data_IF_235880445564
#
_entry.id   IF_235880445564
#
_cell.length_a   1.000
_cell.length_b   1.000
_cell.length_c   1.000
_cell.angle_alpha   90.00
_cell.angle_beta   90.00
_cell.angle_gamma   90.00
#
_symmetry.space_group_name_H-M   'P 1'
#
loop_
_entity.id
_entity.type
_entity.pdbx_description
1 polymer ?
#
# COMPACT_ATOMS: atom_id res chain seq x y z
N UNK A 1 -14.25 23.28 -62.99
CA UNK A 1 -14.49 22.32 -61.68
C UNK A 1 -13.24 22.41 -61.07
N UNK A 2 -13.27 21.95 -59.68
CA UNK A 2 -11.42 22.49 -58.63
C UNK A 2 -10.64 21.87 -58.77
N UNK A 3 -9.60 22.49 -59.03
CA UNK A 3 -8.35 22.28 -59.16
C UNK A 3 -7.68 21.72 -58.03
N UNK A 4 -6.99 21.13 -57.55
CA UNK A 4 -6.38 19.67 -56.62
C UNK A 4 -5.17 21.24 -56.02
N UNK A 5 -5.89 21.76 -54.79
CA UNK A 5 -4.62 21.91 -53.47
C UNK A 5 -3.50 21.05 -53.39
N UNK A 6 -2.05 21.54 -53.64
CA UNK A 6 -1.30 20.95 -52.94
C UNK A 6 -1.02 21.15 -51.56
N UNK A 7 -0.99 19.96 -50.72
CA UNK A 7 -0.57 20.02 -48.87
C UNK A 7 0.82 19.77 -48.93
N UNK A 8 0.96 21.42 -48.23
CA UNK A 8 2.69 21.10 -47.94
C UNK A 8 3.09 20.15 -47.05
N UNK A 9 4.74 20.47 -46.91
CA UNK A 9 5.19 19.45 -46.10
C UNK A 9 5.02 19.58 -44.62
N UNK A 10 4.24 20.46 -43.98
CA UNK A 10 4.12 20.49 -42.92
C UNK A 10 3.41 19.81 -41.77
N UNK A 11 2.54 19.11 -42.77
CA UNK A 11 1.83 17.69 -42.34
C UNK A 11 2.72 16.84 -41.31
N UNK A 12 3.17 16.48 -42.45
CA UNK A 12 4.28 15.33 -42.08
C UNK A 12 5.31 15.35 -40.70
N UNK A 13 5.95 16.69 -40.48
CA UNK A 13 6.66 16.88 -39.33
C UNK A 13 5.94 16.69 -38.22
N UNK A 14 4.36 17.20 -37.98
CA UNK A 14 3.72 16.95 -36.56
C UNK A 14 3.71 15.27 -36.87
N UNK A 15 3.42 14.39 -37.26
CA UNK A 15 3.41 12.82 -37.20
C UNK A 15 4.74 12.38 -36.67
N UNK A 16 5.30 12.71 -37.79
CA UNK A 16 7.19 12.65 -36.69
C UNK A 16 7.22 12.15 -35.38
N UNK A 17 6.87 13.33 -34.69
CA UNK A 17 6.93 14.06 -33.22
C UNK A 17 6.31 13.33 -32.43
N UNK A 18 5.20 12.51 -32.72
CA UNK A 18 4.21 11.42 -31.89
C UNK A 18 4.87 9.98 -31.83
N UNK A 19 5.59 9.73 -32.25
CA UNK A 19 6.69 8.05 -32.35
C UNK A 19 7.97 8.82 -31.17
N UNK A 20 8.23 9.34 -30.80
CA UNK A 20 9.28 9.92 -30.21
C UNK A 20 8.81 9.76 -28.29
N UNK A 21 9.14 8.52 -27.83
CA UNK A 21 9.42 7.90 -26.96
C UNK A 21 8.36 7.79 -25.44
N UNK A 22 7.19 6.61 -25.75
CA UNK A 22 6.74 6.26 -24.28
C UNK A 22 8.09 6.29 -23.57
N UNK A 23 8.83 7.22 -22.65
CA UNK A 23 9.42 6.62 -21.34
C UNK A 23 8.24 5.58 -20.52
N UNK A 24 8.96 4.53 -20.37
CA UNK A 24 8.47 3.62 -19.20
C UNK A 24 8.43 4.58 -18.00
N UNK A 25 6.90 5.01 -17.67
CA UNK A 25 7.32 5.68 -16.15
C UNK A 25 6.76 4.61 -15.36
N UNK A 26 8.32 4.18 -14.76
CA UNK A 26 8.56 3.13 -13.63
C UNK A 26 7.59 3.89 -11.98
N UNK A 27 5.89 3.65 -12.44
CA UNK A 27 5.84 3.71 -11.11
C UNK A 27 6.13 2.95 -9.81
N UNK A 28 6.72 3.62 -8.61
CA UNK A 28 7.46 3.01 -7.78
C UNK A 28 5.87 2.69 -6.78
N UNK A 29 6.18 1.46 -6.84
CA UNK A 29 5.18 0.66 -6.38
C UNK A 29 5.33 0.86 -4.34
N UNK A 30 4.27 1.89 -3.90
CA UNK A 30 4.02 1.79 -2.88
C UNK A 30 4.58 0.74 -1.86
N UNK A 31 5.73 1.32 -1.17
CA UNK A 31 6.54 -0.59 -0.37
C UNK A 31 5.35 -0.57 0.80
N UNK A 32 5.02 -1.14 1.60
CA UNK A 32 4.60 -1.78 2.64
C UNK A 32 5.40 -1.20 3.60
N UNK A 33 5.37 -0.75 4.92
CA UNK A 33 5.95 0.31 5.91
C UNK A 33 5.98 -0.73 6.84
N UNK A 34 7.14 -1.76 7.23
CA UNK A 34 7.08 -2.33 8.94
C UNK A 34 6.91 -1.28 9.96
N UNK A 35 6.31 -1.37 11.00
CA UNK A 35 6.52 -0.37 12.26
C UNK A 35 6.72 -1.48 13.55
N UNK A 36 7.81 -1.51 14.08
CA UNK A 36 7.41 -1.98 15.64
C UNK A 36 6.48 -1.46 16.49
N UNK A 37 5.25 -2.46 16.84
CA UNK A 37 4.38 -1.77 17.69
C UNK A 37 3.72 -3.16 18.83
N UNK A 38 3.71 -2.38 19.60
CA UNK A 38 2.43 -3.09 20.58
C UNK A 38 1.07 -3.50 20.30
N UNK A 39 0.24 -3.54 20.21
CA UNK A 39 -0.77 -4.36 19.87
C UNK A 39 -1.92 -3.57 20.59
N UNK A 40 -2.51 -2.21 20.83
CA UNK A 40 -3.41 -2.05 21.73
C UNK A 40 -5.02 -3.18 21.77
N UNK A 41 -5.31 -3.16 20.30
CA UNK A 41 -6.68 -3.72 20.41
C UNK A 41 -6.73 -4.06 18.74
N UNK A 42 -7.74 -4.97 18.91
CA UNK A 42 -7.69 -5.79 17.42
C UNK A 42 -9.66 -5.92 17.80
N UNK A 43 -9.95 -5.26 17.14
CA UNK A 43 -11.59 -5.46 16.47
C UNK A 43 -11.84 -6.29 15.18
N UNK A 44 -11.78 -7.62 15.44
CA UNK A 44 -12.35 -8.06 13.61
C UNK A 44 -13.84 -7.42 12.86
N UNK A 45 -14.81 -7.43 14.00
CA UNK A 45 -15.52 -6.73 13.69
C UNK A 45 -16.21 -5.13 12.93
N UNK A 46 -14.99 -4.54 13.66
CA UNK A 46 -14.82 -2.86 12.88
C UNK A 46 -13.94 -3.03 11.94
N UNK A 47 -13.12 -4.37 11.76
CA UNK A 47 -11.92 -4.18 11.05
C UNK A 47 -11.30 -3.22 11.08
N UNK A 48 -10.88 -2.80 12.64
CA UNK A 48 -9.55 -1.94 13.12
C UNK A 48 -8.34 -2.37 13.58
N UNK A 49 -7.58 -2.17 13.49
CA UNK A 49 -6.32 -2.35 14.80
C UNK A 49 -5.77 -1.22 15.24
N UNK A 50 -5.91 -1.16 16.05
CA UNK A 50 -4.93 -0.21 16.81
C UNK A 50 -3.32 -0.07 17.42
N UNK A 51 -2.63 0.42 16.98
CA UNK A 51 -1.30 0.04 17.99
C UNK A 51 -0.43 1.69 18.05
N UNK A 52 0.26 0.63 19.14
CA UNK A 52 1.13 1.77 19.95
C UNK A 52 2.71 1.64 19.37
N UNK A 53 3.19 2.31 18.71
CA UNK A 53 4.52 2.33 18.53
C UNK A 53 5.29 2.36 19.65
N UNK A 54 6.56 2.09 19.56
CA UNK A 54 7.75 1.34 20.51
C UNK A 54 8.25 2.85 21.00
N UNK A 55 8.22 3.84 19.93
CA UNK A 55 9.21 5.21 20.12
C UNK A 55 8.18 6.25 20.32
N UNK A 56 7.55 6.02 21.55
CA UNK A 56 6.61 7.36 22.37
C UNK A 56 5.78 7.58 21.10
N UNK A 57 5.39 7.42 20.32
CA UNK A 57 4.62 7.95 19.52
C UNK A 57 2.78 7.53 19.71
N UNK A 58 2.27 8.67 19.43
CA UNK A 58 0.60 8.89 19.46
C UNK A 58 0.03 7.38 19.20
N UNK A 59 -0.50 6.37 19.54
CA UNK A 59 -1.12 5.61 18.93
C UNK A 59 -2.24 5.68 17.34
N UNK A 60 -1.51 4.73 16.85
CA UNK A 60 -2.16 4.72 15.10
C UNK A 60 -3.03 3.57 14.66
N UNK A 61 -4.61 4.07 14.64
CA UNK A 61 -5.39 3.45 14.38
C UNK A 61 -5.50 2.87 12.62
N UNK A 62 -4.99 1.77 12.25
CA UNK A 62 -5.30 1.07 10.93
C UNK A 62 -6.41 0.13 10.46
N UNK A 63 -7.04 0.42 9.46
CA UNK A 63 -7.94 -0.34 9.18
C UNK A 63 -7.33 -1.82 8.62
N UNK A 64 -7.98 -3.28 9.29
CA UNK A 64 -7.67 -4.09 8.67
C UNK A 64 -8.50 -4.77 7.50
N UNK A 65 -7.95 -5.70 6.33
CA UNK A 65 -8.62 -5.75 5.22
C UNK A 65 -8.62 -7.18 5.55
N UNK A 66 -9.71 -7.80 4.05
CA UNK A 66 -9.77 -9.62 4.21
C UNK A 66 -8.51 -9.87 3.20
N UNK A 67 -7.52 -9.25 2.93
CA UNK A 67 -6.25 -9.73 2.24
C UNK A 67 -5.39 -9.20 3.55
N UNK A 68 -5.44 -8.44 4.79
CA UNK A 68 -4.30 -9.06 6.11
C UNK A 68 -4.29 -10.01 6.05
N UNK A 69 -2.77 -10.58 5.96
CA UNK A 69 -2.18 -11.52 6.55
C UNK A 69 -1.53 -11.67 8.38
N UNK A 70 -2.26 -12.76 8.69
CA UNK A 70 -1.35 -12.55 10.48
C UNK A 70 -0.82 -14.20 10.13
N UNK A 71 0.54 -13.89 10.92
CA UNK A 71 1.65 -15.04 10.44
C UNK A 71 1.92 -14.48 12.35
N UNK A 72 1.86 -16.14 13.13
CA UNK A 72 2.71 -16.22 13.96
C UNK A 72 3.64 -17.23 13.82
N UNK A 73 5.09 -17.17 14.60
CA UNK A 73 5.80 -17.15 14.20
C UNK A 73 6.45 -18.02 13.16
N UNK A 74 6.24 -16.99 12.44
CA UNK A 74 6.40 -16.95 10.53
C UNK A 74 5.15 -17.86 9.74
N UNK A 75 4.70 -18.64 10.78
CA UNK A 75 3.28 -19.51 9.82
C UNK A 75 1.89 -18.55 10.06
N UNK A 76 1.41 -19.11 8.97
CA UNK A 76 -0.32 -18.28 9.07
C UNK A 76 -1.23 -18.88 10.48
N UNK A 77 -1.62 -17.77 11.07
CA UNK A 77 -2.38 -17.96 12.26
C UNK A 77 -3.88 -17.38 11.70
N UNK A 78 -4.68 -17.77 12.54
CA UNK A 78 -5.58 -16.96 12.38
C UNK A 78 -6.17 -15.37 13.04
N UNK A 79 -6.95 -14.43 12.62
CA UNK A 79 -6.53 -13.02 13.38
C UNK A 79 -7.01 -13.35 14.84
N UNK A 80 -7.84 -13.92 15.64
CA UNK A 80 -8.02 -13.69 16.55
C UNK A 80 -7.36 -14.50 17.34
N UNK A 81 -5.93 -15.01 17.48
CA UNK A 81 -4.36 -15.67 18.17
C UNK A 81 -4.32 -14.42 18.26
N UNK A 82 -4.17 -13.48 17.46
CA UNK A 82 -3.62 -11.98 17.93
C UNK A 82 -3.68 -11.26 19.10
N UNK A 83 -3.49 -11.44 20.62
CA UNK A 83 -4.06 -10.43 21.91
C UNK A 83 -3.80 -8.97 21.65
N UNK A 84 -4.55 -8.31 22.52
CA UNK A 84 -4.25 -7.44 23.10
C UNK A 84 -2.71 -7.42 23.67
N UNK A 85 -1.99 -6.12 23.94
CA UNK A 85 -0.22 -5.92 24.89
C UNK A 85 0.66 -6.97 23.63
N UNK A 86 -0.03 -7.76 22.42
CA UNK A 86 1.35 -8.33 22.23
C UNK A 86 2.62 -7.16 21.62
N UNK A 87 3.59 -7.92 21.53
CA UNK A 87 4.65 -6.84 20.44
C UNK A 87 4.46 -7.60 19.24
N UNK A 88 4.41 -7.13 18.36
CA UNK A 88 4.12 -7.38 16.77
C UNK A 88 5.01 -6.74 15.74
N UNK A 89 5.19 -6.49 14.44
CA UNK A 89 5.94 -5.70 13.59
C UNK A 89 4.65 -5.95 12.60
N UNK A 90 4.04 -4.75 12.24
CA UNK A 90 2.79 -4.69 11.63
C UNK A 90 3.14 -3.70 10.23
N UNK A 91 2.95 -4.09 9.08
CA UNK A 91 3.16 -3.82 7.48
C UNK A 91 2.11 -3.17 6.87
N UNK A 92 1.70 -2.01 6.93
CA UNK A 92 0.56 -1.32 6.93
C UNK A 92 1.18 -0.34 5.07
N UNK A 93 0.02 -0.08 4.73
CA UNK A 93 0.52 0.89 3.39
C UNK A 93 -1.08 2.00 3.71
N UNK A 94 -0.11 2.81 3.29
CA UNK A 94 -1.17 4.63 2.84
C UNK A 94 -1.75 4.69 1.58
N UNK A 95 -2.74 4.55 0.94
CA UNK A 95 -3.29 4.96 -0.25
C UNK A 95 -3.25 6.65 -0.67
N UNK A 96 -2.95 6.98 -1.36
CA UNK A 96 -3.26 8.31 -2.03
C UNK A 96 -4.37 8.91 -1.61
N UNK A 97 -5.49 7.92 -1.61
CA UNK A 97 -6.97 8.29 -0.84
C UNK A 97 -7.05 7.44 0.06
N UNK A 98 -7.69 7.91 1.41
CA UNK A 98 -8.57 6.87 2.32
C UNK A 98 -7.35 6.69 3.40
N UNK A 99 -7.64 5.57 4.76
CA UNK A 99 -7.56 5.62 5.58
C UNK A 99 -5.83 4.36 5.32
N UNK A 100 -5.03 4.56 5.98
CA UNK A 100 -3.76 3.59 6.27
C UNK A 100 -4.47 2.14 6.34
N UNK A 101 -4.29 0.72 5.78
CA UNK A 101 -4.39 -0.28 5.85
C UNK A 101 -3.28 -1.66 6.13
N UNK A 102 -3.62 -2.48 6.81
CA UNK A 102 -2.72 -3.63 7.23
C UNK A 102 -2.53 -4.72 5.98
N UNK A 103 -1.53 -4.93 5.64
CA UNK A 103 -1.12 -5.45 4.28
C UNK A 103 -0.56 -7.33 5.48
N UNK A 104 0.02 -7.01 6.17
CA UNK A 104 0.65 -7.87 7.02
C UNK A 104 1.09 -7.83 8.45
N UNK A 105 0.59 -8.83 9.61
CA UNK A 105 1.54 -8.45 11.18
C UNK A 105 1.96 -9.97 11.24
N UNK A 106 2.75 -9.93 11.60
CA UNK A 106 4.17 -10.79 12.11
C UNK A 106 4.00 -10.42 13.73
N UNK A 107 3.88 -11.73 14.51
CA UNK A 107 4.05 -11.51 15.90
C UNK A 107 5.41 -13.00 16.08
N UNK A 108 5.91 -12.77 17.03
CA UNK A 108 6.68 -14.06 17.80
C UNK A 108 6.84 -14.21 19.03
N UNK A 109 6.25 -15.69 19.49
CA UNK A 109 5.91 -15.44 21.34
C UNK A 109 7.47 -15.73 21.62
N UNK A 110 7.47 -14.85 22.85
CA UNK A 110 8.46 -14.47 23.59
C UNK A 110 9.73 -13.53 23.78
N UNK A 111 8.77 -12.19 23.74
CA UNK A 111 9.83 -10.66 23.80
C UNK A 111 8.61 -9.69 24.96
#
# INVERSE_FOLDING_TARGET
MKSFARAGPFRALLVAAALIGTTDAFAHTTRSRPVEATVEAVSLENRMLTIAPARGKAPSILALTRQTKFLHNWKFAPADELKPGTRATVYYRTPFFGKPFVTKIVWINGA
#
